data_IF_174641818024
#
_entry.id   IF_174641818024
#
_cell.length_a   1.000
_cell.length_b   1.000
_cell.length_c   1.000
_cell.angle_alpha   90.00
_cell.angle_beta   90.00
_cell.angle_gamma   90.00
#
_symmetry.space_group_name_H-M   'P 1'
#
loop_
_entity.id
_entity.type
_entity.pdbx_description
1 polymer ?
#
# COMPACT_ATOMS: atom_id res chain seq x y z
N UNK A 1 12.33 -4.26 7.99
CA UNK A 1 11.56 -5.27 8.50
C UNK A 1 10.05 -4.88 8.52
N UNK A 2 9.41 -5.47 7.72
CA UNK A 2 7.74 -4.83 7.45
C UNK A 2 7.16 -5.82 8.74
N UNK A 3 6.43 -5.12 9.55
CA UNK A 3 5.48 -5.41 11.22
C UNK A 3 4.97 -6.64 10.35
N UNK A 4 4.69 -7.47 11.58
CA UNK A 4 4.15 -8.70 11.40
C UNK A 4 2.52 -8.06 10.88
N UNK A 5 1.95 -7.48 11.78
CA UNK A 5 0.69 -6.63 12.03
C UNK A 5 0.19 -6.01 10.60
N UNK A 6 0.78 -5.67 9.30
CA UNK A 6 0.73 -5.33 8.38
C UNK A 6 1.43 -6.43 7.24
N UNK A 7 1.33 -7.44 7.22
CA UNK A 7 1.60 -8.53 6.71
C UNK A 7 0.74 -8.10 5.45
N UNK A 8 0.93 -8.61 4.28
CA UNK A 8 -0.15 -8.94 3.23
C UNK A 8 -1.04 -10.04 3.20
N UNK A 9 -2.40 -9.74 3.62
CA UNK A 9 -3.88 -10.87 3.48
C UNK A 9 -3.54 -11.73 2.62
N UNK A 10 -4.07 -12.94 2.44
CA UNK A 10 -4.86 -13.61 1.41
C UNK A 10 -5.86 -13.23 0.92
N UNK A 11 -6.10 -13.20 -0.32
CA UNK A 11 -7.34 -13.06 -1.43
C UNK A 11 -8.64 -13.43 -0.51
N UNK A 12 -10.25 -12.47 0.19
CA UNK A 12 -11.01 -12.96 -0.26
C UNK A 12 -11.63 -14.55 -0.79
N UNK A 13 -12.26 -15.19 -0.65
CA UNK A 13 -12.94 -16.76 -1.52
C UNK A 13 -13.54 -15.81 -3.27
N UNK A 14 -14.56 -14.69 -2.67
CA UNK A 14 -14.80 -13.86 -3.93
C UNK A 14 -14.08 -13.18 -4.14
N UNK A 15 -12.90 -12.91 -4.02
CA UNK A 15 -12.27 -11.97 -4.79
C UNK A 15 -11.51 -12.71 -5.96
N UNK A 16 -11.16 -14.39 -5.41
CA UNK A 16 -10.03 -14.32 -6.23
C UNK A 16 -10.23 -14.18 -7.93
N UNK A 17 -11.38 -14.96 -8.14
CA UNK A 17 -11.63 -14.98 -9.60
C UNK A 17 -11.87 -13.63 -10.75
N UNK A 18 -11.85 -12.98 -9.62
CA UNK A 18 -11.91 -10.84 -10.26
C UNK A 18 -10.65 -10.64 -10.97
N UNK A 19 -10.79 -9.98 -11.66
CA UNK A 19 -9.52 -9.17 -11.99
C UNK A 19 -9.27 -8.14 -10.96
N UNK A 20 -7.84 -8.21 -10.64
CA UNK A 20 -7.02 -7.51 -9.51
C UNK A 20 -6.44 -6.09 -10.16
N UNK A 21 -6.65 -5.04 -9.29
CA UNK A 21 -5.30 -3.97 -9.88
C UNK A 21 -4.88 -3.81 -8.59
N UNK A 22 -3.56 -3.47 -8.98
CA UNK A 22 -2.14 -3.31 -7.69
C UNK A 22 -1.57 -2.32 -7.55
N UNK A 23 -1.73 -1.63 -6.70
CA UNK A 23 -1.16 -0.15 -6.19
C UNK A 23 -0.19 -0.01 -5.22
N UNK A 24 0.98 0.79 -4.97
CA UNK A 24 1.69 0.85 -4.56
C UNK A 24 1.89 2.32 -3.73
N UNK A 25 1.78 2.60 -2.66
CA UNK A 25 1.71 3.75 -2.44
C UNK A 25 3.02 4.48 -1.46
N UNK A 26 3.89 5.00 -1.78
CA UNK A 26 4.95 4.94 -1.71
C UNK A 26 5.62 6.98 -0.62
N UNK A 27 4.93 6.54 0.63
CA UNK A 27 4.97 8.05 1.05
C UNK A 27 6.15 8.52 1.95
N UNK A 28 6.74 9.62 1.65
CA UNK A 28 7.99 10.61 2.70
C UNK A 28 7.20 10.70 3.90
N UNK A 29 7.98 10.42 4.73
CA UNK A 29 8.56 11.23 5.86
C UNK A 29 9.29 11.24 6.97
N UNK A 30 10.12 11.62 5.91
CA UNK A 30 11.88 12.24 6.73
C UNK A 30 11.18 13.65 7.15
N UNK A 31 12.54 14.36 7.79
CA UNK A 31 12.45 14.92 8.85
C UNK A 31 11.96 16.54 8.08
N UNK A 32 11.85 16.50 6.53
CA UNK A 32 11.98 17.80 5.45
C UNK A 32 10.41 17.62 5.52
N UNK A 33 9.80 16.45 5.63
CA UNK A 33 8.21 16.75 5.23
C UNK A 33 7.47 17.31 6.72
N UNK A 34 8.37 17.44 7.86
CA UNK A 34 7.70 17.97 8.86
C UNK A 34 6.48 18.58 8.90
N UNK A 35 6.78 20.13 8.18
CA UNK A 35 5.77 20.90 8.20
C UNK A 35 4.58 20.61 7.74
N UNK A 36 4.83 19.84 6.77
CA UNK A 36 2.85 18.78 6.17
C UNK A 36 2.63 17.72 6.43
N UNK A 37 3.52 17.40 7.62
CA UNK A 37 3.03 15.88 7.87
C UNK A 37 1.52 15.48 8.10
N UNK A 38 1.06 16.67 9.03
CA UNK A 38 -0.55 16.59 8.89
C UNK A 38 -1.35 16.75 7.89
N UNK A 39 -1.06 17.21 6.63
CA UNK A 39 -1.10 17.29 5.22
C UNK A 39 -1.12 16.18 4.75
N UNK A 40 -0.11 15.24 5.07
CA UNK A 40 0.17 13.74 4.16
C UNK A 40 -0.52 13.06 5.00
N UNK A 41 -1.23 13.00 6.21
CA UNK A 41 -2.02 12.44 6.75
C UNK A 41 -3.39 12.13 6.45
N UNK A 42 -3.53 13.41 6.45
CA UNK A 42 -5.01 13.74 5.95
C UNK A 42 -5.63 13.19 4.62
N UNK A 43 -4.16 13.41 3.72
CA UNK A 43 -4.27 12.94 2.22
C UNK A 43 -4.38 11.07 2.38
N UNK A 44 -4.05 10.66 3.02
CA UNK A 44 -3.74 9.01 3.59
C UNK A 44 -5.31 8.86 3.83
N UNK A 45 -5.82 9.55 4.72
CA UNK A 45 -7.15 9.20 4.99
C UNK A 45 -8.20 9.56 4.43
N UNK A 46 -7.81 10.59 3.34
CA UNK A 46 -9.10 11.08 2.37
C UNK A 46 -8.64 9.89 0.93
N UNK A 47 -7.71 9.50 1.00
CA UNK A 47 -7.77 8.44 -0.02
C UNK A 47 -8.34 6.84 0.52
N UNK A 48 -8.52 6.64 1.40
CA UNK A 48 -9.42 5.35 1.97
C UNK A 48 -10.94 6.22 1.81
N UNK A 49 -11.14 7.34 2.31
CA UNK A 49 -12.69 6.94 1.99
C UNK A 49 -13.18 7.45 0.49
N UNK A 50 -12.38 8.00 -0.27
CA UNK A 50 -12.29 7.93 -1.23
C UNK A 50 -13.20 6.43 -2.44
N UNK A 51 -11.80 5.95 -1.75
CA UNK A 51 -12.18 4.48 -2.35
C UNK A 51 -12.91 3.86 -2.21
N UNK A 52 -13.28 3.76 -0.72
CA UNK A 52 -14.30 2.84 0.18
C UNK A 52 -15.76 3.42 -0.94
N UNK A 53 -16.13 4.46 -0.55
CA UNK A 53 -17.39 5.07 -1.49
C UNK A 53 -17.28 4.57 -2.74
N UNK A 54 -16.93 3.86 -3.57
CA UNK A 54 -16.67 3.15 -4.94
C UNK A 54 -15.86 1.48 -4.69
N UNK A 55 -17.23 1.27 -4.13
CA UNK A 55 -17.65 -0.15 -3.27
C UNK A 55 -17.03 -1.14 -4.32
N UNK A 56 -17.46 -1.19 -5.31
CA UNK A 56 -16.94 -1.84 -7.05
C UNK A 56 -15.10 -2.06 -6.98
N UNK A 57 -14.54 -1.38 -7.24
CA UNK A 57 -13.46 -0.68 -6.97
C UNK A 57 -12.60 -0.92 -5.60
N UNK A 58 -12.94 -0.73 -4.59
CA UNK A 58 -12.52 -0.94 -3.65
C UNK A 58 -12.15 -2.82 -3.21
N UNK A 59 -13.37 -3.24 -3.82
CA UNK A 59 -13.49 -4.73 -3.45
C UNK A 59 -12.16 -5.66 -4.13
N UNK A 60 -11.64 -4.76 -5.49
CA UNK A 60 -11.12 -5.41 -6.61
C UNK A 60 -9.58 -4.63 -6.62
N UNK A 61 -9.42 -3.26 -5.93
CA UNK A 61 -8.13 -2.73 -6.19
C UNK A 61 -7.59 -3.22 -4.97
N UNK A 62 -6.22 -4.06 -5.13
CA UNK A 62 -5.46 -3.82 -3.70
C UNK A 62 -4.31 -3.19 -3.32
N UNK A 63 -4.09 -2.39 -2.61
CA UNK A 63 -3.15 -1.26 -1.85
C UNK A 63 -2.02 -1.88 -1.27
N UNK A 64 -0.45 -1.23 -0.93
CA UNK A 64 0.22 -1.45 -0.17
C UNK A 64 0.65 0.24 -0.03
N UNK A 65 0.58 0.41 1.15
CA UNK A 65 1.38 1.97 1.83
C UNK A 65 2.91 1.34 2.35
N UNK A 66 3.34 1.47 1.52
CA UNK A 66 5.39 2.43 2.47
C UNK A 66 5.45 3.36 2.58
N UNK A 67 6.36 3.34 3.38
CA UNK A 67 6.74 5.29 4.36
C UNK A 67 8.17 5.11 4.15
N UNK A 68 8.64 6.64 4.10
CA UNK A 68 10.25 6.48 3.73
C UNK A 68 10.75 7.19 4.86
N UNK A 69 11.48 6.94 5.60
CA UNK A 69 12.45 7.95 6.05
C UNK A 69 14.05 7.37 6.10
N UNK A 70 14.38 7.38 7.03
CA UNK A 70 15.86 7.05 7.24
C UNK A 70 15.35 5.41 7.18
N UNK A 71 14.73 4.86 6.94
CA UNK A 71 14.08 3.44 6.55
C UNK A 71 13.19 2.62 5.78
N UNK A 72 12.64 2.18 5.52
CA UNK A 72 11.86 1.87 4.65
C UNK A 72 10.62 0.81 5.54
N UNK A 73 9.37 1.14 6.09
CA UNK A 73 8.74 0.96 6.55
C UNK A 73 6.88 0.12 5.74
N UNK A 74 6.43 -1.19 5.63
CA UNK A 74 5.55 -1.16 5.24
C UNK A 74 4.38 -1.03 6.41
N UNK A 75 3.51 0.31 6.62
CA UNK A 75 2.68 0.75 6.91
C UNK A 75 1.13 -0.23 6.60
N UNK A 76 0.56 -0.27 5.63
CA UNK A 76 -0.36 -1.38 5.02
C UNK A 76 -0.04 -2.18 4.11
N UNK A 77 0.37 -3.58 4.47
CA UNK A 77 0.49 -4.97 3.64
C UNK A 77 -0.95 -5.02 2.41
N UNK A 78 -0.48 -5.36 1.45
CA UNK A 78 -1.51 -5.56 0.31
C UNK A 78 -2.67 -5.97 0.83
N UNK A 79 -3.91 -5.53 1.10
CA UNK A 79 -5.29 -5.85 0.95
C UNK A 79 -6.15 -5.17 -0.31
N UNK A 80 -7.23 -5.63 -0.16
CA UNK A 80 -8.40 -4.66 -0.78
C UNK A 80 -8.47 -3.74 -0.16
N UNK A 81 -8.86 -2.30 -1.02
CA UNK A 81 -8.64 -0.85 -0.81
C UNK A 81 -10.21 -0.66 0.13
N UNK A 82 -11.23 -1.85 0.05
CA UNK A 82 -12.29 -1.76 1.16
C UNK A 82 -11.53 -2.41 2.78
N UNK A 83 -10.55 -2.27 2.99
CA UNK A 83 -10.27 -2.97 4.27
C UNK A 83 -8.74 -2.11 4.76
N UNK A 84 -8.63 -0.82 3.80
CA UNK A 84 -7.77 0.18 3.82
C UNK A 84 -8.12 0.61 5.47
N UNK A 85 -7.12 0.82 6.22
CA UNK A 85 -6.96 2.12 7.25
C UNK A 85 -5.82 2.73 7.15
N UNK A 86 -6.04 4.23 7.26
CA UNK A 86 -4.75 5.14 6.82
C UNK A 86 -4.24 5.04 8.57
N UNK A 87 -2.71 5.08 8.13
CA UNK A 87 -2.20 4.77 9.43
C UNK A 87 -1.99 6.53 9.55
N UNK A 88 -1.34 7.00 11.20
CA UNK A 88 -0.42 8.18 11.04
C UNK A 88 0.94 8.15 11.16
N UNK A 89 1.50 8.80 10.44
CA UNK A 89 2.71 9.14 10.51
C UNK A 89 3.16 10.28 10.97
N UNK A 90 4.33 9.56 11.41
CA UNK A 90 5.44 10.86 12.20
C UNK A 90 6.33 10.82 11.44
N UNK A 91 7.04 12.23 10.71
CA UNK A 91 8.30 12.19 10.35
C UNK A 91 9.29 12.68 10.78
N UNK A 92 10.45 12.22 10.36
CA UNK A 92 11.65 11.59 11.13
C UNK A 92 12.71 10.76 10.23
N UNK A 93 13.62 11.30 10.27
CA UNK A 93 15.13 10.75 9.85
C UNK A 93 15.38 11.36 8.06
N UNK A 94 16.42 10.24 7.52
CA UNK A 94 16.73 10.81 6.06
C UNK A 94 15.71 10.37 5.29
N UNK A 95 16.07 10.59 3.79
CA UNK A 95 15.12 9.89 3.10
C UNK A 95 15.58 8.82 1.87
N UNK A 96 15.31 7.65 2.33
CA UNK A 96 15.51 6.53 1.49
C UNK A 96 14.69 6.30 0.32
N UNK A 97 14.99 6.80 -0.41
CA UNK A 97 14.07 7.22 -1.70
C UNK A 97 14.28 5.77 -2.41
N UNK A 98 15.35 5.88 -2.84
CA UNK A 98 15.48 4.26 -3.71
C UNK A 98 14.91 3.24 -2.95
N UNK A 99 15.40 2.95 -2.04
CA UNK A 99 15.03 1.49 -1.06
C UNK A 99 13.57 1.83 -1.29
N UNK A 100 13.30 2.44 -1.15
CA UNK A 100 11.44 2.32 -0.98
C UNK A 100 11.02 2.22 -2.45
N UNK A 101 11.69 2.73 -3.11
CA UNK A 101 11.08 2.16 -4.94
C UNK A 101 11.80 0.80 -4.69
N UNK A 102 12.86 0.31 -4.21
CA UNK A 102 13.07 -1.07 -4.59
C UNK A 102 12.09 -2.19 -3.83
N UNK A 103 12.12 -1.62 -2.67
CA UNK A 103 11.10 -2.40 -1.85
C UNK A 103 9.51 -2.62 -2.66
N UNK A 104 9.21 -1.15 -3.21
CA UNK A 104 7.92 -1.62 -3.99
C UNK A 104 8.09 -2.37 -4.85
N UNK A 105 9.14 -2.41 -5.72
CA UNK A 105 8.71 -3.54 -6.53
C UNK A 105 9.17 -4.96 -6.02
N UNK A 106 9.72 -5.52 -5.22
CA UNK A 106 9.68 -6.61 -4.83
C UNK A 106 8.48 -6.93 -4.19
N UNK A 107 7.71 -5.90 -3.58
CA UNK A 107 6.48 -6.18 -2.91
C UNK A 107 5.39 -6.73 -3.71
N UNK A 108 5.54 -5.79 -5.23
CA UNK A 108 4.75 -6.22 -6.39
C UNK A 108 4.88 -7.26 -7.09
N UNK A 109 5.99 -7.54 -7.14
CA UNK A 109 6.40 -8.90 -7.51
C UNK A 109 5.68 -10.22 -6.91
N UNK A 110 6.42 -10.21 -5.60
CA UNK A 110 5.59 -11.27 -4.32
C UNK A 110 4.35 -10.82 -4.87
N UNK A 111 3.44 -10.27 -5.07
CA UNK A 111 1.67 -10.16 -5.21
C UNK A 111 1.44 -10.57 -6.31
N UNK A 112 2.20 -10.20 -7.71
CA UNK A 112 1.75 -10.75 -8.05
C UNK A 112 2.07 -12.52 -8.61
N UNK A 113 3.08 -12.90 -8.01
CA UNK A 113 3.49 -14.56 -7.86
C UNK A 113 2.34 -15.19 -7.19
N UNK A 114 1.98 -14.62 -6.05
CA UNK A 114 0.68 -15.45 -5.35
C UNK A 114 -0.54 -15.36 -6.41
N UNK A 115 -0.82 -14.11 -6.83
CA UNK A 115 -2.02 -13.94 -7.73
C UNK A 115 -1.49 -15.34 -8.95
N UNK A 116 -0.92 -15.62 -9.20
CA UNK A 116 -0.14 -16.44 -10.03
C UNK A 116 -0.33 -17.69 -10.22
N UNK A 117 -0.23 -18.03 -8.76
CA UNK A 117 -0.21 -19.52 -7.62
C UNK A 117 -1.88 -19.51 -7.86
N UNK A 118 -2.67 -19.18 -7.34
CA UNK A 118 -4.05 -19.11 -7.39
C UNK A 118 -5.04 -18.69 -7.96
N UNK A 119 -4.00 -18.47 -9.39
CA UNK A 119 -4.79 -17.78 -10.54
C UNK A 119 -5.68 -16.79 -10.59
N UNK A 120 -5.70 -15.97 -9.85
CA UNK A 120 -6.22 -14.27 -9.70
C UNK A 120 -5.70 -13.55 -11.58
N UNK A 121 -6.82 -12.85 -11.95
CA UNK A 121 -5.89 -12.20 -12.60
C UNK A 121 -6.00 -10.95 -12.85
N UNK A 122 -4.73 -10.00 -13.00
CA UNK A 122 -4.95 -8.44 -12.30
C UNK A 122 -4.31 -7.88 -14.07
N UNK A 123 -4.57 -6.35 -13.40
CA UNK A 123 -3.74 -5.33 -14.34
C UNK A 123 -2.08 -5.32 -14.02
N UNK A 124 -2.04 -4.52 -15.21
CA UNK A 124 -0.35 -4.19 -14.70
C UNK A 124 -0.40 -3.06 -13.58
N UNK A 125 0.66 -3.15 -12.58
CA UNK A 125 0.65 -2.64 -11.50
C UNK A 125 0.93 -0.98 -11.06
N UNK A 126 0.59 -0.35 -10.26
CA UNK A 126 0.52 0.88 -9.98
C UNK A 126 1.61 0.98 -8.95
N UNK A 127 2.59 2.29 -9.64
CA UNK A 127 3.47 2.60 -8.04
C UNK A 127 3.76 4.15 -8.24
#
# INVERSE_FOLDING_TARGET
MPSERYASPALPPKAINEKHGLAVLACDRSGSVSPYINEINQGLHDFGDVMKAKHKAASVIDVELLSFGSEVTCEVGFRPAAEYVAPTLCASGCTAFNQAIITALKDLRKRKDYYHQIGTPFWRPFL
#
